data_IF_201811157410
#
_entry.id   IF_201811157410
#
_cell.length_a   1.000
_cell.length_b   1.000
_cell.length_c   1.000
_cell.angle_alpha   90.00
_cell.angle_beta   90.00
_cell.angle_gamma   90.00
#
_symmetry.space_group_name_H-M   'P 1'
#
loop_
_entity.id
_entity.type
_entity.pdbx_description
1 polymer ?
#
# COMPACT_ATOMS: atom_id res chain seq x y z
N UNK A 1 18.33 -9.83 7.38
CA UNK A 1 16.63 -10.71 7.19
C UNK A 1 16.15 -10.13 6.16
N UNK A 2 15.93 -8.53 6.87
CA UNK A 2 14.98 -7.59 5.89
C UNK A 2 15.30 -7.24 4.43
N UNK A 3 16.28 -7.27 3.75
CA UNK A 3 16.71 -6.99 2.73
C UNK A 3 16.50 -8.46 1.81
N UNK A 4 16.65 -9.61 2.36
CA UNK A 4 16.05 -10.85 1.31
C UNK A 4 14.75 -10.99 1.34
N UNK A 5 14.17 -10.49 2.60
CA UNK A 5 12.80 -10.41 2.59
C UNK A 5 12.03 -9.28 1.45
N UNK A 6 12.72 -8.32 1.50
CA UNK A 6 12.41 -7.06 0.16
C UNK A 6 12.52 -7.46 -1.03
N UNK A 7 13.17 -8.64 -1.81
CA UNK A 7 13.85 -9.13 -3.23
C UNK A 7 12.81 -10.15 -3.03
N UNK A 8 12.43 -11.15 -1.98
CA UNK A 8 11.18 -11.73 -2.46
C UNK A 8 10.28 -11.44 -2.81
N UNK A 9 9.45 -10.69 -1.88
CA UNK A 9 8.55 -10.00 -1.83
C UNK A 9 8.23 -9.29 -2.63
N UNK A 10 9.35 -8.71 -3.58
CA UNK A 10 9.18 -7.76 -4.75
C UNK A 10 8.75 -8.11 -5.61
N UNK A 11 8.38 -9.39 -5.95
CA UNK A 11 8.84 -10.13 -6.86
C UNK A 11 7.00 -10.74 -7.00
N UNK A 12 6.18 -10.45 -5.66
CA UNK A 12 5.08 -11.02 -5.67
C UNK A 12 3.83 -9.52 -5.55
N UNK A 13 4.39 -8.51 -5.67
CA UNK A 13 3.75 -7.62 -6.13
C UNK A 13 3.37 -7.44 -7.61
N UNK A 14 1.96 -7.22 -7.60
CA UNK A 14 1.25 -7.26 -8.97
C UNK A 14 1.72 -6.42 -9.72
N UNK A 15 1.79 -6.10 -10.99
CA UNK A 15 1.83 -5.27 -12.12
C UNK A 15 1.26 -4.16 -12.07
N UNK A 16 1.57 -2.67 -12.00
CA UNK A 16 0.56 -1.64 -11.88
C UNK A 16 0.00 -1.99 -13.51
N UNK A 17 -1.62 -1.47 -12.87
CA UNK A 17 -2.87 -1.48 -13.86
C UNK A 17 -2.82 -0.42 -14.83
N UNK A 18 -3.43 -0.86 -16.61
CA UNK A 18 -2.83 -0.02 -17.43
C UNK A 18 -4.19 1.67 -17.43
N UNK A 19 -3.90 2.86 -17.71
CA UNK A 19 -4.71 3.15 -17.38
C UNK A 19 -6.00 3.79 -17.84
N UNK A 20 -6.84 2.64 -19.45
CA UNK A 20 -7.72 2.23 -19.27
C UNK A 20 -8.30 1.50 -19.03
N UNK A 21 -8.57 0.60 -17.56
CA UNK A 21 -9.16 -0.09 -16.73
C UNK A 21 -10.06 0.53 -15.65
N UNK A 22 -11.59 0.13 -16.42
CA UNK A 22 -12.92 0.44 -14.95
C UNK A 22 -12.58 -0.22 -13.80
N UNK A 23 -11.60 -1.22 -13.46
CA UNK A 23 -11.41 -1.88 -12.27
C UNK A 23 -10.68 -1.57 -11.42
N UNK A 24 -9.86 -0.34 -11.57
CA UNK A 24 -9.09 0.32 -11.04
C UNK A 24 -8.88 1.49 -9.82
N UNK A 25 -8.01 1.26 -8.99
CA UNK A 25 -8.14 2.71 -8.28
C UNK A 25 -6.68 3.61 -8.18
N UNK A 26 -6.63 4.50 -7.71
CA UNK A 26 -5.41 5.11 -8.05
C UNK A 26 -4.87 5.64 -6.25
N UNK A 27 -3.86 5.38 -5.73
CA UNK A 27 -3.66 5.14 -4.23
C UNK A 27 -2.24 6.20 -4.43
N UNK A 28 -2.32 6.90 -3.36
CA UNK A 28 -1.26 7.71 -3.25
C UNK A 28 -0.82 7.87 -1.72
N UNK A 29 0.48 7.25 -1.53
CA UNK A 29 1.34 7.07 -0.18
C UNK A 29 1.89 8.17 -0.37
N UNK A 30 2.09 9.10 1.21
CA UNK A 30 2.54 10.49 1.95
C UNK A 30 3.32 9.10 2.74
N UNK A 31 4.98 9.33 2.40
CA UNK A 31 6.26 8.55 3.07
C UNK A 31 6.18 9.55 4.54
N UNK A 32 6.56 9.02 5.55
CA UNK A 32 7.47 9.88 6.59
C UNK A 32 8.52 10.76 6.25
N UNK A 33 9.10 10.47 4.97
CA UNK A 33 10.28 11.27 4.65
C UNK A 33 9.59 12.39 4.11
N UNK A 34 8.18 12.73 3.85
CA UNK A 34 7.83 13.89 2.67
C UNK A 34 7.72 13.58 1.65
N UNK A 35 8.03 11.90 0.87
CA UNK A 35 7.94 11.53 -0.38
C UNK A 35 6.39 11.35 -0.88
N UNK A 36 5.93 11.35 -1.73
CA UNK A 36 4.41 11.16 -2.50
C UNK A 36 4.84 9.78 -3.64
N UNK A 37 4.34 9.15 -3.51
CA UNK A 37 4.61 7.91 -4.52
C UNK A 37 2.91 7.67 -4.57
N UNK A 38 2.41 7.70 -5.87
CA UNK A 38 1.29 7.58 -6.46
C UNK A 38 1.21 6.05 -7.41
N UNK A 39 0.56 5.12 -7.31
CA UNK A 39 0.31 4.06 -8.21
C UNK A 39 -0.99 3.47 -8.04
N UNK A 40 -1.67 2.91 -9.15
CA UNK A 40 -2.94 2.33 -9.86
C UNK A 40 -2.47 0.81 -8.89
N UNK A 41 -3.95 0.20 -9.10
CA UNK A 41 -4.11 -1.00 -8.44
C UNK A 41 -5.38 -1.61 -8.91
N UNK A 42 -5.31 -3.13 -8.71
CA UNK A 42 -6.89 -3.24 -9.15
C UNK A 42 -7.64 -3.26 -7.70
N UNK A 43 -8.75 -3.04 -8.15
CA UNK A 43 -10.41 -3.15 -6.74
C UNK A 43 -9.97 -4.71 -5.79
N UNK A 44 -9.66 -5.11 -6.95
CA UNK A 44 -9.76 -7.03 -6.22
C UNK A 44 -8.09 -7.20 -5.74
N UNK A 45 -7.01 -6.42 -5.89
CA UNK A 45 -5.97 -6.42 -5.37
C UNK A 45 -6.22 -6.32 -3.58
N UNK A 46 -5.15 -6.87 -2.78
CA UNK A 46 -5.57 -6.91 -1.58
C UNK A 46 -4.88 -5.95 -0.06
N UNK A 47 -4.95 -5.61 0.97
CA UNK A 47 -4.65 -4.90 1.81
C UNK A 47 -2.89 -5.21 1.58
N UNK A 48 -2.43 -6.81 1.48
CA UNK A 48 -1.19 -7.15 1.35
C UNK A 48 -0.48 -6.99 0.31
N UNK A 49 -0.86 -6.45 -0.94
CA UNK A 49 -0.24 -6.27 -1.98
C UNK A 49 0.25 -5.02 -1.87
N UNK A 50 -0.72 -3.72 -1.13
CA UNK A 50 -0.25 -3.01 -0.76
C UNK A 50 0.64 -2.72 0.39
N UNK A 51 0.60 -3.39 1.35
CA UNK A 51 2.05 -3.28 2.41
C UNK A 51 2.98 -4.02 1.70
N UNK A 52 2.97 -5.00 0.90
CA UNK A 52 4.08 -5.53 0.52
C UNK A 52 5.04 -4.24 -0.31
N UNK A 53 3.94 -3.87 -1.53
CA UNK A 53 4.71 -2.34 -2.43
C UNK A 53 5.58 -1.37 -1.46
N UNK A 54 4.48 -1.32 -0.29
CA UNK A 54 5.72 0.28 0.75
C UNK A 54 6.53 -0.41 1.31
N UNK A 55 6.81 -1.82 1.87
CA UNK A 55 8.05 -2.30 2.60
C UNK A 55 9.01 -2.71 1.39
N UNK A 56 8.73 -3.14 0.20
CA UNK A 56 9.81 -3.32 -0.72
C UNK A 56 10.49 -1.65 -1.22
N UNK A 57 9.61 -0.73 -1.10
CA UNK A 57 10.06 1.01 -1.34
C UNK A 57 11.13 0.89 -0.70
N UNK A 58 12.10 1.21 -1.31
CA UNK A 58 13.79 2.25 -0.97
C UNK A 58 13.03 3.52 0.25
N UNK A 59 12.67 3.91 0.19
CA UNK A 59 12.12 5.47 1.22
C UNK A 59 11.13 4.77 1.91
N UNK A 60 11.03 3.39 1.98
CA UNK A 60 9.94 2.67 2.97
C UNK A 60 10.85 2.61 4.94
N UNK A 61 10.25 3.09 5.92
CA UNK A 61 10.97 2.81 7.22
C UNK A 61 10.63 0.96 7.55
N UNK A 62 11.47 0.61 8.18
CA UNK A 62 11.73 -0.93 8.99
C UNK A 62 10.33 -1.68 9.42
N UNK A 63 9.94 -0.62 9.94
CA UNK A 63 8.49 -1.12 10.79
C UNK A 63 8.06 0.43 10.73
N UNK A 64 6.14 -0.16 9.68
CA UNK A 64 5.25 1.16 9.96
C UNK A 64 3.61 0.53 9.82
N UNK A 65 3.21 1.92 10.08
CA UNK A 65 1.93 1.50 10.03
C UNK A 65 1.09 2.31 8.68
N UNK A 66 0.26 2.06 7.79
CA UNK A 66 -0.43 2.68 7.06
C UNK A 66 -1.85 2.92 7.70
N UNK A 67 -2.31 4.42 7.36
CA UNK A 67 -4.06 5.17 7.45
C UNK A 67 -3.66 5.73 6.05
N UNK A 68 -6.00 5.36 6.40
CA UNK A 68 -6.25 6.52 5.21
C UNK A 68 -6.65 7.86 5.79
N UNK A 69 -6.92 8.82 4.60
CA UNK A 69 -7.10 10.27 4.88
C UNK A 69 -8.52 10.47 5.48
N UNK A 70 -9.67 10.08 5.27
CA UNK A 70 -11.22 10.12 5.53
C UNK A 70 -11.91 8.86 4.90
N UNK A 71 -12.84 8.37 5.90
CA UNK A 71 -12.51 8.79 7.39
C UNK A 71 -10.57 8.04 8.04
N UNK A 72 -10.09 8.49 9.23
CA UNK A 72 -9.36 7.98 9.18
C UNK A 72 -8.92 7.21 10.00
N UNK A 73 -8.62 5.82 9.49
CA UNK A 73 -8.48 4.72 10.02
C UNK A 73 -6.72 3.92 9.26
N UNK A 74 -6.21 3.16 10.87
CA UNK A 74 -5.37 2.37 10.12
C UNK A 74 -5.78 0.94 9.73
N UNK A 75 -4.83 0.66 8.41
CA UNK A 75 -5.57 -0.81 7.76
C UNK A 75 -4.37 -1.87 8.24
N UNK A 76 -5.40 -2.61 9.05
CA UNK A 76 -4.44 -3.58 9.77
C UNK A 76 -4.11 -4.70 8.59
N UNK A 77 -3.21 -4.52 7.40
CA UNK A 77 -2.73 -5.62 6.91
C UNK A 77 -2.36 -6.68 7.46
N UNK A 78 -1.83 -7.20 8.35
CA UNK A 78 -1.09 -8.00 9.45
C UNK A 78 -2.72 -9.46 9.80
N UNK A 79 -3.47 -8.53 9.90
CA UNK A 79 -4.98 -9.37 10.20
C UNK A 79 -5.78 -9.04 8.82
N UNK A 80 -6.14 -8.37 8.06
CA UNK A 80 -6.91 -8.31 7.19
C UNK A 80 -6.20 -7.73 5.68
N UNK A 81 -5.51 -8.86 5.78
CA UNK A 81 -3.89 -8.81 4.58
C UNK A 81 -4.75 -9.05 3.34
N UNK A 82 -5.55 -10.51 3.46
CA UNK A 82 -6.21 -11.03 2.08
C UNK A 82 -7.54 -10.41 1.88
N UNK A 83 -8.03 -9.14 2.52
CA UNK A 83 -9.37 -7.94 2.52
C UNK A 83 -9.03 -7.76 1.13
N UNK A 84 -9.88 -7.43 -0.04
CA UNK A 84 -9.55 -6.85 -0.95
C UNK A 84 -9.65 -5.32 -0.53
N UNK A 85 -9.40 -4.15 -1.84
CA UNK A 85 -8.98 -3.19 -1.20
C UNK A 85 -10.44 -2.33 -1.50
N UNK A 86 -11.54 -3.01 -1.88
CA UNK A 86 -12.96 -2.55 -2.13
C UNK A 86 -13.17 -3.44 -0.83
N UNK A 87 -12.98 -4.52 -0.53
CA UNK A 87 -13.56 -5.09 1.05
C UNK A 87 -13.23 -3.65 2.54
N UNK A 88 -11.85 -3.15 2.23
CA UNK A 88 -11.48 -2.52 2.86
C UNK A 88 -11.85 -1.04 3.40
N UNK A 89 -12.55 -0.91 1.91
CA UNK A 89 -13.42 0.47 2.05
C UNK A 89 -12.70 1.26 1.24
N UNK A 90 -11.44 1.19 0.35
CA UNK A 90 -10.74 1.81 -1.03
C UNK A 90 -11.26 2.20 -2.01
N UNK A 91 -11.68 3.20 -2.62
CA UNK A 91 -12.28 3.50 -3.77
C UNK A 91 -11.40 4.46 -4.68
N UNK A 92 -11.47 4.69 -5.34
CA UNK A 92 -11.59 5.33 -7.03
C UNK A 92 -10.25 6.10 -6.47
N UNK A 93 -10.13 7.37 -6.14
CA UNK A 93 -9.05 7.67 -5.70
C UNK A 93 -8.60 7.51 -3.84
N UNK A 94 -7.72 6.85 -3.71
CA UNK A 94 -7.50 7.07 -2.06
C UNK A 94 -5.70 7.53 -1.77
N UNK A 95 -5.47 8.87 -0.74
CA UNK A 95 -4.71 9.07 0.09
C UNK A 95 -4.50 8.19 1.55
N UNK A 96 -2.91 7.35 1.22
CA UNK A 96 -2.79 7.01 2.42
C UNK A 96 -1.58 7.23 3.08
N UNK A 97 -1.63 7.55 4.62
CA UNK A 97 -0.32 8.09 4.89
C UNK A 97 0.55 6.53 5.58
N UNK A 98 1.39 6.79 5.59
CA UNK A 98 2.91 5.85 6.05
C UNK A 98 3.39 6.31 7.23
N UNK A 99 3.24 5.87 8.72
CA UNK A 99 3.57 6.18 9.59
C UNK A 99 4.80 5.49 10.05
N UNK A 100 6.05 6.21 10.38
CA UNK A 100 7.28 5.13 10.75
C UNK A 100 7.32 5.09 12.33
N UNK A 101 7.28 3.62 13.09
CA UNK A 101 7.00 3.42 14.14
C UNK A 101 8.32 3.61 14.94
N UNK A 102 9.13 3.43 14.41
CA UNK A 102 10.63 3.70 15.35
C UNK A 102 11.18 5.17 15.24
N UNK A 103 10.46 5.76 14.79
CA UNK A 103 10.93 7.40 14.41
C UNK A 103 10.75 8.48 15.83
#
# INVERSE_FOLDING_TARGET
>A
AIRRAKIDLANEIPEEPPNNVTDTLSVVFKMPTGERIERRFFKTHTLKDIYNFIFCHPSSPDSFEIATNFPKRTLQCEEEGEKTLVEAGLGGREVLFVYDLDA
#
